data_IF_304018426388
#
_entry.id   IF_304018426388
#
_cell.length_a   1.000
_cell.length_b   1.000
_cell.length_c   1.000
_cell.angle_alpha   90.00
_cell.angle_beta   90.00
_cell.angle_gamma   90.00
#
_symmetry.space_group_name_H-M   'P 1'
#
loop_
_entity.id
_entity.type
_entity.pdbx_description
1 polymer ?
#
# COMPACT_ATOMS: atom_id res chain seq x y z
N UNK A 1 -2.44 -16.16 -21.57
CA UNK A 1 -3.50 -16.78 -20.89
C UNK A 1 -3.20 -15.00 -19.88
N UNK A 2 -4.93 -14.37 -19.62
CA UNK A 2 -4.89 -13.45 -19.06
C UNK A 2 -5.73 -14.48 -17.61
N UNK A 3 -5.01 -13.68 -16.08
CA UNK A 3 -5.87 -14.94 -15.43
C UNK A 3 -6.50 -13.21 -14.28
N UNK A 4 -7.87 -14.13 -13.62
CA UNK A 4 -8.07 -12.84 -12.87
C UNK A 4 -8.22 -13.16 -11.07
N UNK A 5 -7.63 -13.02 -10.46
CA UNK A 5 -7.04 -13.25 -8.92
C UNK A 5 -8.10 -12.47 -8.05
N UNK A 6 -9.03 -12.61 -7.40
CA UNK A 6 -9.58 -12.27 -6.18
C UNK A 6 -9.02 -12.30 -4.48
N UNK A 7 -8.76 -11.19 -4.03
CA UNK A 7 -8.42 -11.11 -2.80
C UNK A 7 -9.57 -12.13 -2.24
N UNK A 8 -8.87 -13.20 -1.23
CA UNK A 8 -9.92 -13.38 -0.09
C UNK A 8 -10.61 -13.55 0.80
N UNK A 9 -10.11 -11.94 1.46
CA UNK A 9 -10.39 -10.98 2.58
C UNK A 9 -11.23 -9.87 2.02
N UNK A 10 -10.51 -8.75 0.90
CA UNK A 10 -11.32 -7.48 0.44
C UNK A 10 -11.76 -7.70 -0.78
N UNK A 11 -12.08 -9.04 -1.23
CA UNK A 11 -12.18 -8.96 -2.88
C UNK A 11 -11.95 -8.53 -4.27
N UNK A 12 -10.58 -7.73 -3.91
CA UNK A 12 -10.30 -6.82 -4.61
C UNK A 12 -9.54 -7.47 -6.12
N UNK A 13 -9.79 -7.37 -6.98
CA UNK A 13 -9.20 -8.13 -7.98
C UNK A 13 -8.20 -7.78 -8.82
N UNK A 14 -7.29 -8.65 -9.29
CA UNK A 14 -5.72 -8.74 -10.06
C UNK A 14 -5.71 -9.28 -10.73
N UNK A 15 -5.26 -8.36 -12.30
CA UNK A 15 -4.71 -9.25 -13.16
C UNK A 15 -3.64 -10.46 -13.16
N UNK A 16 -3.34 -11.29 -13.50
CA UNK A 16 -1.99 -12.17 -13.35
C UNK A 16 -2.19 -13.26 -14.80
N UNK A 17 -0.87 -12.97 -14.84
CA UNK A 17 -0.55 -13.70 -16.38
C UNK A 17 -0.18 -15.10 -16.07
N UNK A 18 -0.38 -16.23 -16.95
CA UNK A 18 0.25 -17.41 -17.02
C UNK A 18 1.39 -17.74 -16.08
N UNK A 19 2.03 -17.21 -16.70
CA UNK A 19 3.38 -17.31 -16.37
C UNK A 19 3.75 -16.94 -14.69
N UNK A 20 2.92 -16.32 -14.28
CA UNK A 20 2.98 -16.29 -12.58
C UNK A 20 2.21 -16.95 -11.70
N UNK A 21 1.42 -18.27 -12.36
CA UNK A 21 1.04 -19.48 -11.57
C UNK A 21 1.84 -19.77 -10.64
N UNK A 22 1.42 -20.02 -9.08
CA UNK A 22 2.48 -20.56 -8.25
C UNK A 22 3.04 -18.99 -7.91
N UNK A 23 3.12 -17.53 -8.31
CA UNK A 23 3.96 -16.70 -7.20
C UNK A 23 2.81 -16.11 -6.40
N UNK A 24 3.41 -15.46 -5.50
CA UNK A 24 2.79 -14.60 -4.20
C UNK A 24 3.06 -13.17 -4.46
N UNK A 25 1.56 -12.36 -4.15
CA UNK A 25 1.85 -11.20 -4.17
C UNK A 25 0.85 -10.72 -2.90
N UNK A 26 0.84 -9.33 -2.18
CA UNK A 26 -0.05 -8.78 -1.27
C UNK A 26 -1.07 -7.96 -1.66
N UNK A 27 -1.91 -8.32 -1.04
CA UNK A 27 -3.54 -7.57 -1.37
C UNK A 27 -2.97 -5.93 -1.20
N UNK A 28 -3.55 -5.23 -1.46
CA UNK A 28 -3.77 -3.99 -0.55
C UNK A 28 -4.29 -3.94 0.52
N UNK A 29 -4.99 -4.87 1.42
CA UNK A 29 -5.29 -4.82 2.43
C UNK A 29 -4.30 -5.71 3.52
N UNK A 30 -3.36 -6.01 2.99
CA UNK A 30 -2.18 -6.90 3.65
C UNK A 30 -2.18 -8.29 3.13
N UNK A 31 -3.28 -8.57 3.12
CA UNK A 31 -3.14 -10.03 2.51
C UNK A 31 -2.18 -10.74 1.46
N UNK A 32 -1.74 -12.11 1.86
CA UNK A 32 -1.15 -12.48 0.98
C UNK A 32 -1.86 -13.47 0.10
N UNK A 33 -1.69 -13.19 -1.42
CA UNK A 33 -2.39 -13.88 -2.40
C UNK A 33 -1.49 -15.14 -3.16
N UNK A 34 -1.61 -15.82 -3.65
CA UNK A 34 -0.97 -17.15 -4.22
C UNK A 34 -1.59 -16.84 -5.70
N UNK A 35 -0.84 -16.92 -6.84
CA UNK A 35 -1.91 -17.27 -7.97
C UNK A 35 -2.10 -18.79 -8.78
N UNK A 36 -3.48 -18.97 -8.24
CA UNK A 36 -3.35 -20.42 -8.68
C UNK A 36 -4.14 -20.34 -10.21
N UNK A 37 -3.73 -21.61 -10.46
CA UNK A 37 -4.47 -22.14 -11.84
C UNK A 37 -6.11 -22.16 -11.83
N UNK A 38 -6.90 -21.28 -12.93
CA UNK A 38 -8.24 -21.67 -12.25
C UNK A 38 -8.69 -22.63 -12.82
N UNK A 39 -9.54 -23.44 -13.09
CA UNK A 39 -10.32 -24.22 -13.52
C UNK A 39 -11.64 -23.80 -13.79
N UNK A 40 -11.62 -23.30 -15.25
CA UNK A 40 -12.66 -22.68 -15.68
C UNK A 40 -14.06 -23.40 -15.87
N UNK A 41 -15.10 -23.23 -15.36
CA UNK A 41 -16.69 -23.90 -15.78
C UNK A 41 -17.11 -23.12 -17.20
N UNK A 42 -18.11 -23.58 -17.68
CA UNK A 42 -19.41 -23.49 -18.53
C UNK A 42 -20.40 -22.73 -17.60
N UNK A 43 -20.74 -21.74 -18.31
CA UNK A 43 -21.84 -20.42 -17.76
C UNK A 43 -23.01 -21.49 -18.09
N UNK A 44 -24.48 -21.49 -17.51
CA UNK A 44 -25.62 -21.98 -17.50
C UNK A 44 -26.47 -20.83 -17.74
N UNK A 45 -26.14 -19.88 -17.21
CA UNK A 45 -26.63 -18.66 -17.56
C UNK A 45 -26.22 -17.81 -18.27
N UNK A 46 -26.78 -17.17 -19.39
CA UNK A 46 -26.13 -15.78 -20.14
C UNK A 46 -26.59 -14.42 -19.59
N UNK A 47 -25.76 -13.53 -19.30
CA UNK A 47 -26.17 -12.20 -19.07
C UNK A 47 -24.74 -11.00 -19.74
N UNK A 48 -25.24 -10.03 -19.72
CA UNK A 48 -24.57 -8.91 -20.75
C UNK A 48 -23.32 -8.49 -20.31
N UNK A 49 -21.76 -9.20 -20.83
CA UNK A 49 -20.92 -9.01 -20.53
C UNK A 49 -20.27 -7.35 -20.30
N UNK A 50 -21.26 -6.63 -20.88
CA UNK A 50 -20.94 -4.84 -20.28
C UNK A 50 -21.84 -4.34 -19.10
N UNK A 51 -22.79 -4.47 -19.28
CA UNK A 51 -23.88 -3.95 -18.26
C UNK A 51 -24.65 -5.05 -17.40
N UNK A 52 -24.47 -6.67 -17.07
CA UNK A 52 -24.70 -7.36 -16.56
C UNK A 52 -25.83 -7.42 -16.78
N UNK A 53 -27.09 -7.14 -17.48
CA UNK A 53 -28.12 -7.03 -17.87
C UNK A 53 -28.89 -8.70 -18.21
N UNK A 54 -29.73 -9.21 -17.94
CA UNK A 54 -30.19 -10.91 -17.76
C UNK A 54 -30.17 -10.67 -19.19
N UNK A 55 -29.94 -11.89 -20.08
CA UNK A 55 -30.20 -11.70 -21.54
C UNK A 55 -31.52 -12.41 -22.05
N UNK A 56 -32.45 -12.24 -22.48
CA UNK A 56 -33.59 -13.30 -23.21
C UNK A 56 -32.97 -14.14 -23.90
N UNK A 57 -34.17 -14.92 -24.26
CA UNK A 57 -33.62 -16.34 -25.08
C UNK A 57 -33.45 -16.20 -26.53
N UNK A 58 -32.52 -16.43 -26.98
CA UNK A 58 -31.70 -16.16 -28.56
C UNK A 58 -31.57 -14.59 -28.93
N UNK A 59 -32.12 -13.59 -27.82
CA UNK A 59 -31.14 -12.25 -28.09
C UNK A 59 -30.14 -12.44 -28.85
N UNK A 60 -29.58 -11.44 -29.83
CA UNK A 60 -28.34 -11.11 -30.32
C UNK A 60 -27.89 -10.33 -29.80
N UNK A 61 -28.64 -8.97 -29.05
CA UNK A 61 -28.03 -7.61 -28.58
C UNK A 61 -28.49 -7.14 -27.22
N UNK A 62 -28.20 -6.70 -26.30
CA UNK A 62 -28.55 -6.79 -25.05
C UNK A 62 -29.44 -5.65 -24.92
N UNK A 63 -31.18 -5.72 -24.62
CA UNK A 63 -31.83 -4.82 -24.62
C UNK A 63 -31.27 -3.68 -23.66
N UNK A 64 -30.95 -3.67 -23.00
CA UNK A 64 -30.76 -2.38 -21.68
C UNK A 64 -29.62 -1.42 -22.08
N UNK A 65 -28.49 -1.96 -22.85
CA UNK A 65 -26.98 -1.20 -23.44
C UNK A 65 -26.79 -1.41 -25.06
N UNK A 66 -27.44 -2.04 -25.62
CA UNK A 66 -27.12 -2.58 -27.27
C UNK A 66 -25.85 -3.39 -27.67
N UNK A 67 -25.66 -4.11 -26.23
CA UNK A 67 -24.07 -4.62 -26.88
C UNK A 67 -24.56 -5.85 -27.47
N UNK A 68 -24.02 -6.03 -28.59
CA UNK A 68 -23.33 -7.91 -29.18
C UNK A 68 -23.63 -8.95 -28.35
N UNK A 69 -24.15 -9.69 -28.21
CA UNK A 69 -23.40 -10.98 -27.59
C UNK A 69 -22.58 -11.69 -28.11
N UNK A 70 -22.40 -11.58 -29.23
CA UNK A 70 -21.63 -13.11 -30.68
C UNK A 70 -19.91 -12.39 -30.55
N UNK A 71 -20.17 -10.87 -30.43
CA UNK A 71 -18.30 -10.62 -30.40
C UNK A 71 -17.73 -10.38 -29.17
N UNK A 72 -18.53 -10.52 -28.05
CA UNK A 72 -17.53 -10.48 -26.78
C UNK A 72 -17.70 -11.57 -25.92
N UNK A 73 -18.63 -11.99 -25.89
CA UNK A 73 -19.16 -14.03 -25.42
C UNK A 73 -18.42 -14.95 -25.62
N UNK A 74 -17.64 -14.77 -27.13
CA UNK A 74 -17.04 -16.00 -27.98
C UNK A 74 -15.04 -15.84 -27.34
N UNK A 75 -14.60 -14.51 -26.93
CA UNK A 75 -13.00 -14.55 -26.41
C UNK A 75 -12.85 -15.30 -25.18
N UNK A 76 -13.81 -16.17 -24.46
CA UNK A 76 -13.48 -16.79 -23.10
C UNK A 76 -11.83 -16.99 -22.89
N UNK A 77 -10.59 -16.04 -22.55
CA UNK A 77 -9.52 -15.93 -22.15
C UNK A 77 -9.38 -16.16 -20.79
N UNK A 78 -10.30 -15.39 -19.82
CA UNK A 78 -10.42 -15.80 -18.40
C UNK A 78 -11.39 -16.17 -17.49
N UNK A 79 -11.37 -16.04 -16.19
CA UNK A 79 -11.73 -17.09 -15.82
C UNK A 79 -12.21 -15.84 -14.20
N UNK A 80 -13.85 -15.81 -14.30
CA UNK A 80 -14.40 -15.05 -13.15
C UNK A 80 -13.73 -15.32 -11.75
N UNK A 81 -13.13 -14.59 -10.99
CA UNK A 81 -12.86 -15.35 -9.82
C UNK A 81 -13.25 -15.86 -8.81
N UNK A 82 -15.19 -15.12 -8.74
CA UNK A 82 -15.86 -15.64 -7.95
C UNK A 82 -16.76 -16.79 -8.62
N UNK A 83 -17.32 -17.10 -9.35
CA UNK A 83 -17.74 -18.10 -9.64
C UNK A 83 -17.43 -19.03 -10.76
N UNK A 84 -15.89 -19.10 -10.98
CA UNK A 84 -14.85 -19.57 -12.37
C UNK A 84 -15.90 -19.94 -13.47
N UNK A 85 -16.82 -19.15 -13.96
CA UNK A 85 -17.06 -19.08 -14.98
C UNK A 85 -16.43 -18.48 -16.02
N UNK A 86 -15.86 -19.35 -17.41
CA UNK A 86 -15.00 -18.49 -18.33
C UNK A 86 -15.91 -17.38 -18.78
N UNK A 87 -14.89 -16.37 -18.47
CA UNK A 87 -15.38 -15.48 -19.21
C UNK A 87 -14.51 -14.35 -20.03
N UNK A 88 -15.35 -13.07 -21.17
CA UNK A 88 -14.17 -12.48 -21.94
C UNK A 88 -13.52 -11.59 -21.39
N UNK A 89 -12.14 -11.33 -21.75
CA UNK A 89 -11.13 -10.28 -21.27
C UNK A 89 -11.24 -9.07 -21.23
N UNK A 90 -12.36 -8.73 -22.20
CA UNK A 90 -13.26 -7.53 -22.16
C UNK A 90 -14.58 -7.23 -21.39
N UNK A 91 -15.14 -8.41 -20.59
CA UNK A 91 -16.07 -8.46 -19.88
C UNK A 91 -15.93 -7.36 -18.80
N UNK A 92 -17.15 -6.33 -18.20
CA UNK A 92 -17.20 -5.76 -17.17
C UNK A 92 -17.67 -6.37 -16.57
N UNK A 93 -18.85 -7.71 -16.41
CA UNK A 93 -19.68 -8.44 -15.42
C UNK A 93 -19.36 -9.80 -16.16
N UNK A 94 -19.36 -10.64 -15.17
CA UNK A 94 -19.53 -11.79 -15.56
C UNK A 94 -21.03 -12.45 -15.73
N UNK A 95 -20.75 -12.57 -17.31
CA UNK A 95 -21.78 -13.52 -17.77
C UNK A 95 -22.69 -14.83 -17.08
N UNK A 96 -22.01 -15.51 -16.15
CA UNK A 96 -22.36 -16.13 -15.53
C UNK A 96 -23.40 -15.68 -14.21
N UNK A 97 -22.40 -14.85 -13.08
CA UNK A 97 -23.02 -14.46 -11.67
C UNK A 97 -22.94 -13.12 -11.75
N UNK A 98 -22.94 -12.14 -12.54
CA UNK A 98 -23.09 -10.78 -12.50
C UNK A 98 -21.79 -10.23 -11.70
N UNK A 99 -20.96 -10.76 -11.23
CA UNK A 99 -19.55 -9.98 -10.49
C UNK A 99 -18.96 -8.87 -11.35
N UNK A 100 -19.15 -7.81 -11.11
CA UNK A 100 -18.18 -7.26 -11.84
C UNK A 100 -16.64 -7.23 -11.93
N UNK A 101 -16.18 -6.85 -13.61
CA UNK A 101 -14.76 -7.71 -13.39
C UNK A 101 -14.10 -6.10 -13.67
N UNK A 102 -13.04 -5.73 -12.66
CA UNK A 102 -12.40 -4.86 -13.00
C UNK A 102 -10.84 -5.44 -12.27
N UNK A 103 -10.31 -6.02 -12.83
CA UNK A 103 -8.62 -6.71 -12.18
C UNK A 103 -8.06 -5.66 -12.59
N UNK A 104 -7.49 -4.89 -11.48
CA UNK A 104 -5.80 -4.50 -11.59
C UNK A 104 -5.10 -5.07 -11.96
N UNK A 105 -3.87 -4.30 -12.52
CA UNK A 105 -2.97 -4.89 -12.86
C UNK A 105 -2.06 -5.38 -11.17
N UNK A 106 -1.55 -7.10 -11.16
CA UNK A 106 -0.64 -7.30 -10.25
C UNK A 106 0.15 -5.85 -10.21
N UNK A 107 0.57 -5.54 -8.88
CA UNK A 107 1.17 -4.83 -8.84
C UNK A 107 2.67 -5.13 -9.37
N UNK A 108 3.82 -4.57 -10.04
CA UNK A 108 4.48 -4.98 -10.74
C UNK A 108 6.00 -5.59 -9.96
N UNK A 109 6.52 -6.28 -10.76
CA UNK A 109 7.97 -6.70 -10.20
C UNK A 109 8.72 -6.23 -8.89
N UNK A 110 8.51 -6.49 -7.90
CA UNK A 110 9.50 -6.01 -7.09
C UNK A 110 10.84 -5.85 -7.07
N UNK A 111 10.90 -4.70 -6.48
CA UNK A 111 12.43 -3.75 -7.04
C UNK A 111 13.28 -4.33 -5.74
N UNK A 112 14.67 -4.04 -6.30
CA UNK A 112 15.44 -4.11 -5.03
C UNK A 112 15.23 -2.65 -3.88
N UNK A 113 14.58 -1.58 -4.78
CA UNK A 113 13.70 -0.67 -3.69
C UNK A 113 13.01 -0.80 -2.66
N UNK A 114 13.50 -0.47 -1.09
CA UNK A 114 13.08 -0.49 0.13
C UNK A 114 12.14 0.91 0.35
N UNK A 115 10.54 0.58 1.15
CA UNK A 115 10.32 2.34 1.78
C UNK A 115 10.87 2.16 2.59
N UNK A 116 10.98 4.08 2.76
CA UNK A 116 11.63 4.48 3.95
C UNK A 116 11.23 4.65 5.12
N UNK A 117 9.56 4.10 5.11
CA UNK A 117 8.75 4.16 5.98
C UNK A 117 8.46 2.91 7.33
N UNK A 118 8.08 1.89 6.08
CA UNK A 118 8.48 0.26 6.61
C UNK A 118 9.63 -0.47 6.99
N UNK A 119 10.62 0.26 6.17
CA UNK A 119 11.94 -0.07 6.68
C UNK A 119 12.77 -1.45 5.65
N UNK A 120 13.74 -2.13 5.75
CA UNK A 120 14.17 -2.82 4.64
C UNK A 120 13.98 -4.02 4.61
N UNK A 121 12.85 -4.21 5.33
CA UNK A 121 12.22 -5.92 4.91
C UNK A 121 10.85 -5.23 3.95
N UNK A 122 11.08 -4.07 3.20
CA UNK A 122 9.96 -3.76 2.56
C UNK A 122 10.11 -3.38 1.15
N UNK A 123 10.16 -3.88 0.15
CA UNK A 123 10.42 -3.80 -1.50
C UNK A 123 8.65 -3.20 -1.87
N UNK A 124 9.49 -2.19 -2.28
CA UNK A 124 8.44 -1.45 -3.23
C UNK A 124 8.30 -1.80 -4.55
N UNK A 125 7.16 -1.85 -5.18
CA UNK A 125 6.60 -2.46 -6.75
C UNK A 125 6.47 -1.43 -7.62
N UNK A 126 6.61 -1.82 -8.80
CA UNK A 126 5.77 -0.73 -9.90
C UNK A 126 4.65 -0.79 -9.49
N UNK A 127 4.01 0.43 -9.45
CA UNK A 127 2.90 0.48 -9.76
C UNK A 127 2.48 1.94 -11.45
N UNK A 128 1.75 1.32 -11.59
CA UNK A 128 0.90 1.84 -13.14
C UNK A 128 -0.38 2.77 -13.03
N UNK A 129 0.29 4.33 -12.45
CA UNK A 129 -0.83 5.33 -12.25
C UNK A 129 -1.44 5.17 -13.88
N UNK A 130 -2.25 4.19 -14.56
CA UNK A 130 -3.16 4.56 -15.68
C UNK A 130 -3.75 6.27 -16.20
N UNK A 131 -4.25 6.61 -15.13
CA UNK A 131 -4.93 8.31 -15.32
C UNK A 131 -3.81 8.77 -15.38
N UNK A 132 -2.57 8.97 -15.21
CA UNK A 132 -1.71 10.03 -15.10
C UNK A 132 -0.78 9.12 -16.33
N UNK A 133 -0.72 8.22 -16.55
CA UNK A 133 -0.17 7.77 -17.63
C UNK A 133 1.43 7.97 -16.91
N UNK A 134 1.83 7.48 -15.90
CA UNK A 134 3.30 7.43 -15.42
C UNK A 134 2.96 5.90 -14.08
N UNK A 135 4.15 5.51 -14.34
CA UNK A 135 4.60 4.25 -13.43
C UNK A 135 5.67 5.20 -11.86
N UNK A 136 4.97 4.50 -11.14
CA UNK A 136 5.58 4.70 -9.74
C UNK A 136 5.87 4.22 -8.77
N UNK A 137 6.63 3.82 -7.87
CA UNK A 137 7.86 2.85 -6.45
C UNK A 137 6.25 2.96 -5.42
N UNK A 138 5.47 1.68 -5.24
CA UNK A 138 4.38 1.80 -4.02
C UNK A 138 4.77 0.76 -3.30
N UNK A 139 4.75 1.26 -1.65
CA UNK A 139 4.74 0.40 -1.08
C UNK A 139 3.45 -0.20 -0.54
N UNK A 140 3.15 -1.76 -1.02
CA UNK A 140 2.04 -2.46 -0.48
C UNK A 140 1.69 -2.46 0.91
N UNK A 141 2.13 -1.90 2.25
CA UNK A 141 2.24 -1.76 3.38
C UNK A 141 1.42 -0.61 3.83
N UNK A 142 2.31 0.45 3.86
CA UNK A 142 1.62 1.78 3.96
C UNK A 142 1.28 2.49 2.94
N UNK A 143 1.00 1.86 1.74
CA UNK A 143 0.44 3.12 0.51
C UNK A 143 0.81 4.21 0.62
N UNK A 144 2.56 4.44 0.88
CA UNK A 144 3.67 5.40 0.07
C UNK A 144 3.73 5.17 -1.11
N UNK A 145 4.65 6.31 -1.86
CA UNK A 145 4.47 6.57 -3.24
C UNK A 145 6.09 6.95 -3.67
N UNK A 146 6.31 6.24 -4.26
CA UNK A 146 8.23 7.36 -4.74
C UNK A 146 7.69 7.53 -6.13
N UNK A 147 8.37 8.97 -6.97
CA UNK A 147 8.44 9.37 -8.03
C UNK A 147 9.17 9.95 -8.31
N UNK A 148 10.43 9.74 -9.19
CA UNK A 148 11.64 10.08 -9.85
C UNK A 148 11.16 11.92 -10.28
N UNK A 149 11.95 12.51 -9.93
CA UNK A 149 12.54 13.87 -10.39
C UNK A 149 11.47 14.76 -11.57
N UNK A 150 11.83 13.14 -13.09
CA UNK A 150 11.49 13.20 -13.99
C UNK A 150 10.30 12.94 -14.33
N UNK A 151 9.88 11.69 -14.16
CA UNK A 151 8.15 11.49 -14.03
C UNK A 151 7.42 12.49 -13.07
N UNK A 152 8.12 13.18 -12.10
CA UNK A 152 7.12 14.28 -11.59
C UNK A 152 7.03 15.35 -11.89
N UNK A 153 7.90 15.83 -13.00
CA UNK A 153 7.84 17.01 -13.71
C UNK A 153 6.95 16.29 -14.93
N UNK A 154 6.67 15.39 -16.02
CA UNK A 154 6.17 14.91 -17.05
C UNK A 154 4.94 14.73 -16.31
N UNK A 155 4.16 14.21 -15.07
CA UNK A 155 2.82 14.36 -14.42
C UNK A 155 2.57 15.84 -14.40
N UNK A 156 3.26 17.35 -14.31
CA UNK A 156 2.61 18.02 -13.70
C UNK A 156 2.78 18.80 -15.13
N UNK A 157 3.14 18.47 -16.17
CA UNK A 157 3.28 19.09 -17.22
C UNK A 157 1.98 18.19 -17.81
N UNK A 158 1.50 17.49 -17.76
CA UNK A 158 0.44 16.55 -18.14
C UNK A 158 -1.11 17.17 -17.69
N UNK A 159 -1.33 17.75 -16.72
CA UNK A 159 -2.23 18.39 -16.07
C UNK A 159 -2.35 19.77 -16.40
N UNK A 160 -1.61 20.22 -16.85
CA UNK A 160 -1.78 21.98 -17.76
C UNK A 160 -3.18 21.34 -19.14
N UNK A 161 -2.61 20.10 -19.78
CA UNK A 161 -3.71 20.17 -20.79
C UNK A 161 -4.89 19.84 -20.57
N UNK A 162 -5.83 19.19 -19.09
CA UNK A 162 -6.87 18.80 -18.60
C UNK A 162 -7.64 19.67 -17.63
N UNK A 163 -7.36 20.85 -17.83
CA UNK A 163 -8.40 21.99 -16.83
C UNK A 163 -9.19 22.07 -17.34
N UNK A 164 -10.48 21.31 -16.33
CA UNK A 164 -11.50 21.38 -16.07
C UNK A 164 -12.35 22.22 -15.06
N UNK A 165 -13.41 22.46 -15.03
CA UNK A 165 -13.74 23.64 -13.64
C UNK A 165 -14.09 22.78 -12.49
N UNK A 166 -13.28 22.57 -11.75
CA UNK A 166 -12.94 21.36 -10.27
C UNK A 166 -13.38 22.49 -9.10
N UNK A 167 -14.51 22.11 -8.42
CA UNK A 167 -14.66 22.40 -7.15
C UNK A 167 -13.86 22.85 -6.25
N UNK A 168 -13.32 23.69 -5.39
CA UNK A 168 -12.99 23.92 -4.71
C UNK A 168 -13.48 23.44 -2.98
N UNK A 169 -12.73 21.73 -3.25
CA UNK A 169 -12.68 21.26 -2.16
C UNK A 169 -11.82 21.51 -1.08
N UNK A 170 -11.91 21.31 0.66
CA UNK A 170 -11.45 21.75 1.34
C UNK A 170 -10.37 20.72 1.95
N UNK A 171 -8.55 21.27 1.66
CA UNK A 171 -7.98 20.14 1.82
C UNK A 171 -8.33 19.93 3.25
N UNK A 172 -8.04 18.31 3.22
CA UNK A 172 -7.93 17.96 4.87
C UNK A 172 -6.86 18.58 5.60
N UNK A 173 -6.75 18.60 6.59
CA UNK A 173 -5.79 18.95 7.58
C UNK A 173 -4.77 17.97 7.61
N UNK A 174 -3.33 18.28 7.94
CA UNK A 174 -2.22 17.49 8.20
C UNK A 174 -2.76 16.58 9.44
N UNK A 175 -2.70 15.14 9.03
CA UNK A 175 -2.74 14.22 9.80
C UNK A 175 -0.86 14.00 10.15
N UNK A 176 -0.64 13.83 10.96
CA UNK A 176 0.72 13.38 11.50
C UNK A 176 1.45 12.48 10.39
N UNK A 177 2.63 12.85 9.76
CA UNK A 177 2.88 11.55 8.99
C UNK A 177 3.97 10.06 10.03
N UNK A 178 3.04 8.91 9.30
CA UNK A 178 3.37 8.10 10.04
C UNK A 178 5.42 7.89 9.24
N UNK A 179 5.54 6.53 10.98
CA UNK A 179 6.99 6.53 11.08
C UNK A 179 8.01 7.64 11.11
N UNK A 180 9.14 7.13 10.71
CA UNK A 180 10.39 7.89 11.28
C UNK A 180 10.15 9.25 10.72
N UNK A 181 10.61 10.04 11.64
CA UNK A 181 11.02 11.74 10.88
C UNK A 181 11.70 11.75 10.28
N UNK A 182 12.94 11.01 9.81
CA UNK A 182 14.19 11.21 8.87
C UNK A 182 14.25 9.96 7.76
N UNK A 183 13.96 10.28 6.86
CA UNK A 183 13.17 9.16 5.90
C UNK A 183 14.82 8.79 4.92
N UNK A 184 15.34 7.62 4.77
CA UNK A 184 16.27 7.78 3.66
C UNK A 184 16.09 7.72 2.10
N UNK A 185 16.86 8.39 1.33
CA UNK A 185 15.88 8.43 -0.10
C UNK A 185 16.21 6.91 -0.72
N UNK A 186 14.88 6.67 -1.23
CA UNK A 186 15.17 5.30 -2.13
C UNK A 186 15.69 4.92 -3.04
N UNK A 187 16.44 5.71 -3.48
CA UNK A 187 17.52 5.33 -4.22
C UNK A 187 19.40 5.58 -3.83
N UNK A 188 19.26 6.62 -3.46
CA UNK A 188 20.91 6.39 -2.79
C UNK A 188 21.08 6.42 -1.36
N UNK A 189 20.12 6.25 -0.43
CA UNK A 189 20.19 6.40 1.04
C UNK A 189 20.24 7.98 2.05
N UNK A 190 20.49 8.89 1.03
CA UNK A 190 20.47 9.80 1.40
C UNK A 190 19.29 10.37 2.14
N UNK A 191 19.37 10.82 3.27
CA UNK A 191 18.32 11.44 4.37
C UNK A 191 17.67 12.81 3.23
N UNK A 192 16.24 12.11 3.14
CA UNK A 192 15.32 13.10 2.20
C UNK A 192 15.09 14.80 3.14
N UNK A 193 15.01 15.61 3.20
CA UNK A 193 14.09 17.04 3.09
C UNK A 193 13.10 16.96 3.37
N UNK A 194 11.98 16.52 4.30
CA UNK A 194 10.79 17.14 4.60
C UNK A 194 10.42 18.40 4.41
N UNK A 195 9.81 18.94 3.58
CA UNK A 195 9.10 20.06 2.81
C UNK A 195 7.28 20.32 2.64
N UNK A 196 7.21 21.45 2.96
CA UNK A 196 5.59 21.31 2.20
C UNK A 196 5.97 22.25 0.93
N UNK A 197 5.04 21.51 -0.05
CA UNK A 197 5.39 21.97 -1.85
C UNK A 197 4.12 23.01 -1.99
N UNK A 198 4.24 23.88 -2.69
CA UNK A 198 3.20 24.54 -3.02
C UNK A 198 3.12 25.50 -2.12
N UNK A 199 3.86 25.68 -1.09
CA UNK A 199 3.74 26.44 -0.04
C UNK A 199 2.24 26.57 1.01
N UNK A 200 1.44 26.98 0.65
CA UNK A 200 -0.12 27.08 1.21
C UNK A 200 -0.66 25.21 0.73
N UNK A 201 -0.10 24.54 -0.25
CA UNK A 201 -0.75 23.56 -0.20
C UNK A 201 -1.17 22.63 0.64
N UNK A 202 -0.84 22.67 2.26
CA UNK A 202 -0.50 21.79 3.27
C UNK A 202 0.10 20.38 2.92
N UNK A 203 0.36 20.05 1.33
CA UNK A 203 1.24 18.86 1.41
C UNK A 203 2.32 18.73 1.77
N UNK A 204 3.12 18.14 2.88
CA UNK A 204 4.22 17.84 3.46
C UNK A 204 4.89 16.14 2.65
N UNK A 205 5.81 16.67 1.79
CA UNK A 205 6.48 15.63 1.07
C UNK A 205 8.03 15.42 1.83
N UNK A 206 8.72 14.21 1.79
CA UNK A 206 10.16 14.02 1.88
C UNK A 206 10.94 14.20 0.40
N UNK A 207 11.82 15.05 0.32
CA UNK A 207 12.19 15.22 -1.24
C UNK A 207 13.93 14.79 -1.28
N UNK A 208 14.83 13.93 -1.82
CA UNK A 208 15.86 14.15 -2.77
C UNK A 208 15.56 14.73 -3.37
N UNK A 209 16.77 16.01 -3.69
CA UNK A 209 16.68 16.75 -4.59
C UNK A 209 17.65 16.36 -6.10
N UNK A 210 18.03 15.25 -5.86
CA UNK A 210 18.74 14.30 -7.07
C UNK A 210 17.90 13.18 -7.35
N UNK A 211 17.27 12.57 -6.82
CA UNK A 211 16.58 11.61 -7.36
C UNK A 211 14.82 11.54 -7.63
N UNK A 212 14.46 11.71 -6.73
CA UNK A 212 12.61 12.25 -6.32
C UNK A 212 11.96 12.69 -5.31
N UNK A 213 10.54 11.97 -5.20
CA UNK A 213 9.98 12.53 -3.79
C UNK A 213 9.46 11.06 -3.24
N UNK A 214 9.34 11.52 -2.09
CA UNK A 214 8.40 10.42 -1.59
C UNK A 214 6.96 11.11 -1.00
N UNK A 215 5.62 10.74 -1.60
CA UNK A 215 4.45 10.62 -0.56
C UNK A 215 4.11 9.76 0.27
N UNK A 216 3.66 10.03 1.20
CA UNK A 216 3.35 9.21 2.16
C UNK A 216 1.47 8.91 1.52
N UNK A 217 0.15 7.84 2.46
CA UNK A 217 -0.91 7.51 1.84
C UNK A 217 -1.29 9.22 1.37
N UNK A 218 -2.43 9.40 0.47
CA UNK A 218 -3.03 10.28 -0.10
C UNK A 218 -2.85 11.90 -0.44
N UNK A 219 -1.40 12.18 0.04
CA UNK A 219 -0.73 13.67 0.03
C UNK A 219 -0.77 13.22 -1.78
N UNK A 220 -0.05 12.57 -2.70
CA UNK A 220 0.02 12.50 -3.83
C UNK A 220 -1.97 13.07 -4.44
N UNK A 221 -2.74 12.40 -4.07
CA UNK A 221 -3.73 12.94 -4.57
C UNK A 221 -4.59 14.36 -3.97
N UNK A 222 -4.23 14.50 -3.18
CA UNK A 222 -3.86 16.41 -2.21
C UNK A 222 -3.32 17.10 -3.05
N UNK A 223 -1.77 16.63 -3.19
CA UNK A 223 -1.34 17.90 -4.52
C UNK A 223 -1.94 17.82 -5.34
N UNK A 224 -2.60 16.84 -6.32
CA UNK A 224 -3.04 16.89 -7.57
C UNK A 224 -4.55 17.85 -7.29
N UNK A 225 -5.05 17.59 -6.09
CA UNK A 225 -6.14 18.53 -6.25
C UNK A 225 -5.91 19.79 -6.23
N UNK A 226 -4.87 19.95 -5.32
CA UNK A 226 -4.30 21.55 -5.26
C UNK A 226 -3.62 22.45 -6.68
N UNK A 227 -3.00 21.38 -7.40
CA UNK A 227 -2.80 21.96 -8.48
C UNK A 227 -4.04 21.90 -9.46
N UNK A 228 -4.94 21.47 -9.64
CA UNK A 228 -6.31 21.67 -10.20
C UNK A 228 -6.44 22.69 -9.76
N UNK A 229 -6.68 23.52 -8.74
CA UNK A 229 -6.95 24.43 -8.31
C UNK A 229 -6.16 25.85 -8.76
N UNK A 230 -5.04 25.76 -9.19
CA UNK A 230 -4.12 27.02 -9.86
C UNK A 230 -3.13 26.87 -9.29
N UNK A 231 -2.57 25.74 -8.43
CA UNK A 231 -1.72 25.61 -7.41
C UNK A 231 -0.08 25.28 -8.53
N UNK A 232 -0.26 25.00 -9.78
CA UNK A 232 0.90 24.37 -10.66
C UNK A 232 2.43 25.19 -10.00
N UNK A 233 1.99 26.58 -10.63
CA UNK A 233 2.99 26.73 -10.90
C UNK A 233 3.80 27.14 -9.68
N UNK A 234 2.97 27.19 -8.33
CA UNK A 234 3.97 27.02 -6.79
C UNK A 234 4.91 26.05 -6.60
N UNK A 235 4.01 24.73 -7.35
CA UNK A 235 4.93 23.72 -7.27
C UNK A 235 6.08 23.28 -8.24
N UNK A 236 6.05 24.00 -9.04
CA UNK A 236 7.01 23.85 -9.79
C UNK A 236 8.44 25.07 -9.12
N UNK A 237 8.17 25.62 -9.09
CA UNK A 237 9.05 26.81 -8.62
C UNK A 237 9.62 26.39 -7.10
N UNK A 238 9.20 25.69 -6.17
CA UNK A 238 9.27 24.68 -5.10
C UNK A 238 10.17 24.04 -5.92
N UNK A 239 10.05 22.97 -6.25
CA UNK A 239 10.81 22.16 -7.06
C UNK A 239 12.04 22.31 -7.88
N UNK A 240 12.13 23.78 -8.47
CA UNK A 240 13.28 24.02 -9.11
C UNK A 240 14.19 24.38 -8.06
N UNK A 241 13.43 25.24 -6.91
CA UNK A 241 14.38 25.84 -5.80
C UNK A 241 15.26 24.40 -4.95
N UNK A 242 14.61 23.41 -5.18
CA UNK A 242 14.87 22.19 -4.59
C UNK A 242 16.10 21.38 -5.02
N UNK A 243 15.80 21.19 -6.63
CA UNK A 243 16.78 20.77 -7.09
C UNK A 243 17.79 21.25 -6.77
N UNK A 244 18.55 22.53 -7.23
CA UNK A 244 19.01 23.63 -7.17
C UNK A 244 19.78 23.86 -5.94
N UNK A 245 18.80 23.73 -4.71
CA UNK A 245 19.35 23.79 -2.85
C UNK A 245 20.64 22.55 -2.95
N UNK A 246 21.88 22.97 -3.06
CA UNK A 246 23.17 22.18 -2.65
C UNK A 246 23.36 21.56 -1.07
N UNK A 247 23.64 20.72 -0.95
CA UNK A 247 23.22 19.53 0.30
C UNK A 247 23.81 19.85 1.73
N UNK A 248 23.35 21.37 1.87
CA UNK A 248 23.88 21.61 3.21
C UNK A 248 22.68 21.10 3.80
N UNK A 249 21.08 21.31 3.24
CA UNK A 249 20.13 20.85 4.62
C UNK A 249 20.20 19.34 4.75
N UNK A 250 20.82 18.86 3.78
CA UNK A 250 21.11 17.02 4.23
C UNK A 250 21.63 17.06 5.27
N UNK A 251 22.91 17.57 4.49
CA UNK A 251 24.75 17.61 5.97
C UNK A 251 23.82 18.09 7.42
N UNK A 252 22.96 19.09 7.53
CA UNK A 252 22.00 19.35 8.51
C UNK A 252 21.33 18.46 9.15
N UNK A 253 20.67 17.76 8.30
CA UNK A 253 19.82 16.43 8.99
C UNK A 253 20.59 15.68 9.38
N UNK A 254 21.63 15.39 8.46
CA UNK A 254 22.65 13.98 8.98
C UNK A 254 23.30 14.14 10.48
N UNK A 255 23.28 15.37 10.60
CA UNK A 255 24.18 15.62 11.68
C UNK A 255 22.98 15.54 13.01
N UNK A 256 21.89 16.20 12.56
CA UNK A 256 20.72 16.03 13.92
C UNK A 256 20.38 14.82 14.36
N UNK A 257 20.54 13.71 12.42
CA UNK A 257 20.04 12.13 12.98
C UNK A 257 21.39 11.75 13.80
N UNK A 258 22.62 11.90 13.55
CA UNK A 258 23.43 11.27 14.32
C UNK A 258 23.57 11.84 15.76
N UNK A 259 23.34 12.79 15.83
CA UNK A 259 23.01 13.06 17.49
C UNK A 259 21.58 12.61 18.25
N UNK A 260 20.92 12.42 17.14
CA UNK A 260 19.56 11.42 18.04
C UNK A 260 19.84 10.29 17.97
N UNK A 261 20.89 9.90 17.25
CA UNK A 261 21.42 7.97 17.63
C UNK A 261 22.05 8.08 18.79
N UNK A 262 23.04 9.46 18.74
CA UNK A 262 24.04 8.77 20.00
C UNK A 262 23.50 9.66 21.49
N UNK A 263 22.06 10.11 21.73
CA UNK A 263 21.62 10.93 22.73
C UNK A 263 21.14 9.19 22.98
N UNK A 264 20.14 8.19 22.18
CA UNK A 264 19.73 7.12 22.77
C UNK A 264 20.45 5.76 22.86
N UNK A 265 21.60 5.46 22.50
CA UNK A 265 22.87 4.68 23.01
C UNK A 265 23.51 5.20 24.11
N UNK A 266 23.25 6.35 24.49
CA UNK A 266 23.57 6.56 25.77
C UNK A 266 22.60 6.45 27.17
N UNK A 267 21.69 5.92 27.13
CA UNK A 267 20.96 5.80 28.53
C UNK A 267 21.80 4.70 29.17
N UNK A 268 22.45 4.53 30.16
CA UNK A 268 23.17 3.29 31.28
C UNK A 268 22.09 2.78 31.49
N UNK A 269 22.49 1.11 31.57
CA UNK A 269 21.47 0.43 31.92
C UNK A 269 21.48 0.31 33.10
N UNK A 270 21.23 0.87 34.40
CA UNK A 270 21.25 0.75 35.25
C UNK A 270 20.73 2.08 36.70
N UNK A 271 18.98 1.57 36.52
CA UNK A 271 18.77 1.97 38.14
C UNK A 271 17.96 0.82 38.54
N UNK A 272 19.28 0.01 39.16
CA UNK A 272 18.65 -1.12 40.12
C UNK A 272 17.74 -0.50 41.32
N UNK A 273 16.53 -0.78 41.92
CA UNK A 273 16.21 0.00 43.14
C UNK A 273 16.62 -0.01 44.51
N UNK A 274 17.59 0.76 44.81
CA UNK A 274 18.29 1.07 46.26
C UNK A 274 17.55 0.43 47.41
N UNK A 275 17.80 -0.69 47.96
CA UNK A 275 17.57 -1.40 48.98
C UNK A 275 17.83 -0.78 50.47
N UNK A 276 16.97 0.54 50.47
CA UNK A 276 16.77 0.73 52.62
C UNK A 276 16.81 -0.64 53.25
N UNK A 277 17.92 -0.57 53.69
CA UNK A 277 17.75 -1.29 54.91
C UNK A 277 17.40 -1.02 55.87
N UNK A 278 16.09 -1.45 56.55
CA UNK A 278 15.60 -1.60 57.72
C UNK A 278 15.46 -2.85 58.65
N UNK A 279 16.11 -2.54 59.73
CA UNK A 279 16.33 -3.95 60.95
C UNK A 279 15.18 -4.12 61.26
N UNK A 280 15.25 -5.01 62.34
CA UNK A 280 14.71 -6.32 62.79
C UNK A 280 13.32 -5.88 63.61
N UNK A 281 12.42 -6.87 63.54
CA UNK A 281 11.61 -7.48 64.66
C UNK A 281 10.02 -7.97 63.92
N UNK A 282 10.12 -9.22 64.40
CA UNK A 282 9.04 -9.96 64.37
C UNK A 282 8.60 -10.75 63.78
N UNK A 283 8.50 -11.93 63.02
CA UNK A 283 7.96 -13.52 62.81
C UNK A 283 6.60 -13.43 63.87
N UNK A 284 5.64 -13.90 63.42
CA UNK A 284 4.39 -14.39 64.20
C UNK A 284 4.15 -15.43 63.10
N UNK A 285 4.09 -16.96 63.60
CA UNK A 285 3.69 -18.21 62.33
C UNK A 285 2.04 -17.77 62.05
N UNK A 286 1.88 -18.10 61.08
CA UNK A 286 0.74 -18.97 60.62
C UNK A 286 0.79 -19.35 59.64
N UNK A 287 0.92 -21.21 59.17
CA UNK A 287 0.99 -21.70 57.74
C UNK A 287 2.05 -22.20 57.35
N UNK A 288 2.69 -22.88 58.18
CA UNK A 288 3.54 -23.84 57.87
C UNK A 288 3.13 -25.10 58.06
N UNK A 289 3.30 -26.62 57.13
CA UNK A 289 2.46 -27.42 58.03
C UNK A 289 0.90 -28.05 57.51
N UNK A 290 0.78 -27.68 55.99
CA UNK A 290 -0.17 -28.94 55.26
C UNK A 290 0.43 -29.52 54.06
N UNK A 291 1.38 -29.23 53.62
CA UNK A 291 1.60 -29.38 52.25
C UNK A 291 3.01 -30.63 52.31
N UNK A 292 3.70 -30.86 53.31
CA UNK A 292 4.69 -31.99 53.14
C UNK A 292 4.41 -33.24 53.89
N UNK A 293 3.72 -33.32 54.57
CA UNK A 293 3.07 -34.78 54.77
C UNK A 293 2.02 -36.06 53.73
N UNK A 294 1.46 -34.70 52.94
CA UNK A 294 0.72 -35.70 51.94
C UNK A 294 1.90 -36.86 51.13
N UNK A 295 2.99 -36.17 50.96
CA UNK A 295 3.32 -37.00 50.13
C UNK A 295 4.51 -38.12 50.18
N UNK A 296 4.88 -38.42 51.58
CA UNK A 296 5.14 -39.38 52.22
C UNK A 296 4.12 -40.58 52.68
N UNK A 297 2.96 -40.13 52.14
CA UNK A 297 1.93 -41.51 52.77
C UNK A 297 0.74 -41.60 51.10
N UNK A 298 1.61 -41.27 49.90
CA UNK A 298 1.53 -42.38 49.06
C UNK A 298 2.18 -43.01 48.24
N UNK A 299 3.58 -42.90 48.63
CA UNK A 299 4.22 -43.48 48.45
C UNK A 299 4.46 -45.44 48.70
N UNK A 300 3.65 -45.51 50.06
CA UNK A 300 3.41 -46.58 50.72
C UNK A 300 2.57 -47.59 50.34
N UNK A 301 1.05 -46.76 49.32
CA UNK A 301 0.06 -47.87 49.15
C UNK A 301 0.63 -48.79 48.01
N UNK A 302 1.87 -48.49 47.23
CA UNK A 302 1.73 -49.18 45.97
C UNK A 302 3.13 -50.37 46.44
N UNK A 303 3.04 -50.85 47.08
CA UNK A 303 3.88 -52.42 47.41
C UNK A 303 2.92 -53.32 48.23
#
# INVERSE_FOLDING_TARGET
MRLIVACPECQRQYQARGDQIGKRFHCHCGTEITVRQPQGLSAAVVRCSSCGAPRESGARSCTHCGADFTIHEQDLYTVCPNCLARVSDRARFCHHCATPIAPEQIAGEQTEHHCPVCGEGRSLVNRRLTTYQVTVLECQVCAGLWLGLETFSSLMDRQETQSGNVPRGRVPSITEQPGPRYRACVVCGQLMVRRNIGRSSGVIVDLCGQHGIWFDADELAQLMIWVRSGGREQVLQDLARLSSSDDRARRRLAMADERSRSSSSSRPASLEPVRRSLGPDRSYDMLGDLAQSALLLLARMFR
#
